data_IF_813191260890
#
_entry.id   IF_813191260890
#
_cell.length_a   1.000
_cell.length_b   1.000
_cell.length_c   1.000
_cell.angle_alpha   90.00
_cell.angle_beta   90.00
_cell.angle_gamma   90.00
#
_symmetry.space_group_name_H-M   'P 1'
#
loop_
_entity.id
_entity.type
_entity.pdbx_description
1 polymer ?
#
# COMPACT_ATOMS: atom_id res chain seq x y z
N UNK A 1 11.07 17.67 -18.99
CA UNK A 1 11.51 19.12 -17.99
C UNK A 1 9.83 19.81 -18.24
N UNK A 2 9.37 20.04 -17.30
CA UNK A 2 7.71 20.56 -16.98
C UNK A 2 8.45 22.26 -17.33
N UNK A 3 7.19 22.97 -18.16
CA UNK A 3 7.05 24.84 -18.31
C UNK A 3 6.34 24.75 -17.10
N UNK A 4 6.47 26.42 -17.06
CA UNK A 4 6.36 27.15 -15.40
C UNK A 4 6.13 28.04 -16.01
N UNK A 5 5.14 28.64 -14.88
CA UNK A 5 4.37 29.78 -15.81
C UNK A 5 3.81 30.97 -14.16
N UNK A 6 4.33 32.48 -14.23
CA UNK A 6 3.73 32.83 -12.87
C UNK A 6 2.11 32.78 -12.46
N UNK A 7 1.19 32.44 -13.77
CA UNK A 7 -0.44 31.99 -13.19
C UNK A 7 -0.32 30.90 -12.63
N UNK A 8 0.83 29.77 -12.28
CA UNK A 8 0.88 28.83 -11.53
C UNK A 8 2.05 28.51 -10.57
N UNK A 9 1.45 29.47 -9.58
CA UNK A 9 2.49 29.34 -8.71
C UNK A 9 1.63 29.57 -7.01
N UNK A 10 2.03 29.05 -6.25
CA UNK A 10 1.42 28.59 -4.92
C UNK A 10 2.15 29.55 -3.94
N UNK A 11 1.62 31.00 -3.50
CA UNK A 11 2.18 31.74 -2.14
C UNK A 11 2.19 30.99 -0.97
N UNK A 12 2.55 29.91 -0.30
CA UNK A 12 2.11 29.73 0.89
C UNK A 12 2.42 30.58 2.03
N UNK A 13 2.64 32.06 1.68
CA UNK A 13 2.91 32.68 3.28
C UNK A 13 1.11 33.56 3.26
N UNK A 14 0.58 32.82 2.26
CA UNK A 14 -1.20 33.18 2.26
C UNK A 14 -1.51 32.18 3.48
N UNK A 15 -0.79 31.51 3.77
CA UNK A 15 -1.59 30.01 4.23
C UNK A 15 -1.11 30.00 5.30
N UNK A 16 0.08 30.22 5.90
CA UNK A 16 1.42 30.12 7.25
C UNK A 16 1.90 31.37 6.98
N UNK A 17 2.53 31.34 8.90
CA UNK A 17 3.61 32.63 8.80
C UNK A 17 5.26 31.77 8.47
N UNK A 18 5.31 31.62 7.72
CA UNK A 18 6.45 31.31 6.32
C UNK A 18 7.82 31.95 7.23
N UNK A 19 7.74 33.05 8.42
CA UNK A 19 8.79 32.89 9.29
C UNK A 19 9.02 32.14 10.42
N UNK A 20 7.97 31.67 10.77
CA UNK A 20 8.21 30.24 11.48
C UNK A 20 8.72 28.74 11.59
N UNK A 21 8.66 28.56 9.91
CA UNK A 21 9.29 27.67 9.30
C UNK A 21 10.36 27.55 8.23
N UNK A 22 11.54 26.51 8.41
CA UNK A 22 12.34 26.13 7.48
C UNK A 22 11.29 25.64 6.22
N UNK A 23 11.68 26.05 5.10
CA UNK A 23 11.34 25.45 4.06
C UNK A 23 11.90 25.19 2.73
N UNK A 24 11.68 24.48 1.80
CA UNK A 24 12.41 24.13 0.31
C UNK A 24 11.38 24.37 -0.24
N UNK A 25 11.55 25.56 -1.55
CA UNK A 25 10.76 25.88 -2.39
C UNK A 25 11.02 25.01 -3.92
N UNK A 26 9.79 25.76 -4.85
CA UNK A 26 9.60 25.53 -6.03
C UNK A 26 8.82 24.32 -6.50
N UNK A 27 9.11 23.34 -7.43
CA UNK A 27 8.30 21.88 -7.54
C UNK A 27 8.08 20.93 -6.93
N UNK A 28 8.29 21.01 -5.64
CA UNK A 28 7.76 20.74 -3.75
C UNK A 28 8.05 21.19 -3.16
N UNK A 29 7.28 21.25 -2.05
CA UNK A 29 7.65 21.77 -0.51
C UNK A 29 8.14 20.68 0.42
N UNK A 30 9.29 21.23 1.53
CA UNK A 30 9.51 21.02 2.63
C UNK A 30 9.30 21.42 3.92
N UNK A 31 8.71 21.30 4.74
CA UNK A 31 8.45 22.08 5.82
C UNK A 31 9.12 21.58 7.07
N UNK A 32 9.95 22.09 7.84
CA UNK A 32 10.20 22.29 8.91
C UNK A 32 9.70 23.17 10.51
N UNK A 33 8.71 22.96 11.31
CA UNK A 33 8.55 24.05 11.76
C UNK A 33 9.92 24.31 12.99
N UNK A 34 10.57 25.53 13.32
CA UNK A 34 11.56 26.16 13.90
C UNK A 34 11.05 25.95 15.17
N UNK A 35 12.08 25.73 15.88
CA UNK A 35 12.55 25.54 17.76
C UNK A 35 11.73 27.02 17.93
N UNK A 36 11.09 26.96 19.09
CA UNK A 36 10.50 28.43 19.57
C UNK A 36 9.71 28.71 18.92
N UNK A 37 9.11 28.67 17.68
CA UNK A 37 8.50 29.19 16.62
C UNK A 37 6.80 29.31 17.53
N UNK A 38 6.01 30.28 17.54
CA UNK A 38 4.88 30.13 18.16
C UNK A 38 3.18 30.00 17.58
N UNK A 39 3.91 28.31 16.55
CA UNK A 39 2.85 27.36 15.84
C UNK A 39 3.54 26.13 16.09
N UNK A 40 2.59 25.18 15.72
CA UNK A 40 2.78 23.96 16.02
C UNK A 40 3.31 22.86 14.79
N UNK A 41 3.07 21.87 14.36
CA UNK A 41 3.32 20.66 13.22
C UNK A 41 2.12 20.89 13.13
N UNK A 42 1.42 20.35 13.95
CA UNK A 42 -0.09 20.48 13.54
C UNK A 42 -0.99 21.43 13.01
N UNK A 43 -0.56 22.34 13.38
CA UNK A 43 -1.47 23.91 13.44
C UNK A 43 -1.16 23.88 11.51
N UNK A 44 0.24 24.17 11.74
CA UNK A 44 0.56 24.61 10.44
C UNK A 44 0.43 23.52 9.15
N UNK A 45 0.62 21.93 9.51
CA UNK A 45 -0.60 20.71 8.40
C UNK A 45 -2.25 21.07 8.35
N UNK A 46 -2.29 21.64 9.36
CA UNK A 46 -4.19 22.01 9.64
C UNK A 46 -4.41 23.14 8.49
N UNK A 47 -3.37 24.61 8.92
CA UNK A 47 -3.23 25.66 7.74
C UNK A 47 -3.40 25.14 6.51
N UNK A 48 -2.30 24.29 6.24
CA UNK A 48 -2.22 23.95 4.74
C UNK A 48 -3.16 22.60 4.21
N UNK A 49 -3.92 22.07 4.63
CA UNK A 49 -4.57 20.86 3.89
C UNK A 49 -5.57 21.25 3.86
N UNK A 50 -5.98 21.24 2.02
CA UNK A 50 -7.33 21.58 1.28
C UNK A 50 -6.87 23.29 1.09
N UNK A 51 -6.04 23.75 1.40
CA UNK A 51 -5.76 25.42 1.60
C UNK A 51 -5.74 26.02 -0.06
N UNK A 52 -5.20 25.21 -1.00
CA UNK A 52 -5.22 25.37 -2.42
C UNK A 52 -5.59 23.67 -3.35
N UNK A 53 -6.06 23.79 -4.14
CA UNK A 53 -6.53 22.92 -5.31
C UNK A 53 -5.28 21.60 -5.78
N UNK A 54 -3.78 22.60 -6.14
CA UNK A 54 -2.89 22.34 -6.84
C UNK A 54 -1.63 21.97 -6.22
N UNK A 55 -2.04 21.84 -4.43
CA UNK A 55 -1.38 21.39 -3.97
C UNK A 55 -1.97 19.81 -2.87
N UNK A 56 -0.64 18.99 -2.17
CA UNK A 56 -0.96 18.24 -1.60
C UNK A 56 -0.29 17.68 -0.43
N UNK A 57 -0.68 18.23 0.96
CA UNK A 57 0.20 18.19 1.99
C UNK A 57 0.15 16.66 3.01
N UNK A 58 1.57 16.06 2.50
CA UNK A 58 1.52 14.73 3.30
C UNK A 58 2.60 15.17 4.81
N UNK A 59 2.31 14.44 5.88
CA UNK A 59 3.49 14.03 6.47
C UNK A 59 4.08 13.06 6.02
N UNK A 60 5.77 13.09 5.86
CA UNK A 60 6.41 12.34 4.74
C UNK A 60 6.29 10.70 5.39
N UNK A 61 5.90 10.49 6.35
CA UNK A 61 5.47 8.91 6.47
C UNK A 61 3.62 8.43 6.06
N UNK A 62 3.19 9.84 5.20
CA UNK A 62 1.95 9.20 5.05
C UNK A 62 2.32 9.78 3.13
N UNK A 63 2.86 9.84 2.37
CA UNK A 63 3.42 9.62 1.17
C UNK A 63 2.92 8.78 0.18
N UNK A 64 2.81 8.33 -0.78
CA UNK A 64 2.60 7.44 -1.47
C UNK A 64 4.20 6.75 -1.56
N UNK A 65 3.97 5.31 -1.15
CA UNK A 65 4.99 4.34 -0.67
C UNK A 65 6.27 4.00 -1.95
N UNK A 66 5.22 4.42 -3.49
CA UNK A 66 6.66 3.74 -4.60
C UNK A 66 7.39 5.54 -4.46
N UNK A 67 7.13 6.57 -3.81
CA UNK A 67 8.40 7.67 -3.56
C UNK A 67 10.03 6.80 -3.01
N UNK A 68 9.31 6.21 -1.93
CA UNK A 68 10.42 5.86 -1.08
C UNK A 68 11.17 7.29 -0.40
N UNK A 69 9.88 8.25 -0.08
CA UNK A 69 10.43 9.38 0.38
C UNK A 69 10.23 9.77 1.54
N UNK A 70 10.40 9.24 2.55
CA UNK A 70 10.17 8.86 4.21
C UNK A 70 10.84 8.99 5.41
N UNK A 71 11.98 7.43 4.91
CA UNK A 71 12.98 7.30 5.70
C UNK A 71 14.08 7.75 6.02
N UNK A 72 14.65 9.14 6.33
CA UNK A 72 15.45 9.93 6.34
C UNK A 72 15.73 10.87 7.07
N UNK A 73 16.56 11.18 8.06
CA UNK A 73 16.11 12.50 8.82
C UNK A 73 16.29 13.71 8.41
N UNK A 74 16.66 13.39 7.23
CA UNK A 74 16.92 15.09 6.11
C UNK A 74 15.79 15.29 5.57
N UNK A 75 14.69 14.49 5.51
CA UNK A 75 13.33 15.17 4.75
C UNK A 75 12.70 15.46 5.91
N UNK A 76 11.73 16.14 6.30
CA UNK A 76 11.30 17.44 6.85
C UNK A 76 10.17 16.42 7.05
N UNK A 77 8.90 17.06 8.40
CA UNK A 77 8.60 15.70 8.85
C UNK A 77 6.85 16.16 7.66
N UNK A 78 6.77 17.92 6.70
CA UNK A 78 5.92 17.77 6.26
C UNK A 78 6.45 18.13 4.81
N UNK A 79 5.77 17.34 3.82
CA UNK A 79 6.21 17.48 2.76
C UNK A 79 4.81 18.10 1.78
N UNK A 80 4.95 19.59 0.32
CA UNK A 80 4.16 19.05 -0.11
C UNK A 80 3.94 19.10 -1.63
N UNK A 81 3.51 17.98 -1.96
CA UNK A 81 3.38 17.87 -3.22
C UNK A 81 2.76 18.71 -4.12
N UNK A 82 3.06 18.94 -5.59
CA UNK A 82 2.51 20.01 -6.14
C UNK A 82 2.16 19.68 -7.48
N UNK A 83 0.96 19.96 -8.11
CA UNK A 83 0.70 19.58 -9.58
C UNK A 83 2.00 19.61 -10.64
N UNK A 84 2.13 19.09 -11.90
CA UNK A 84 3.41 19.50 -12.72
C UNK A 84 3.13 20.43 -13.15
N UNK A 85 4.18 21.43 -13.33
CA UNK A 85 4.20 23.13 -13.62
C UNK A 85 3.85 24.12 -12.56
N UNK A 86 3.34 23.66 -11.67
CA UNK A 86 2.83 24.78 -10.52
C UNK A 86 4.48 24.69 -9.85
N UNK A 87 4.41 25.69 -8.80
CA UNK A 87 5.57 26.29 -8.34
C UNK A 87 5.15 26.73 -6.66
N UNK A 88 5.77 26.21 -5.80
CA UNK A 88 5.38 26.82 -4.19
C UNK A 88 6.67 27.53 -4.09
N UNK A 89 6.42 29.08 -3.17
CA UNK A 89 7.48 29.79 -3.15
C UNK A 89 6.23 30.66 -1.47
N UNK A 90 7.45 30.88 -0.96
CA UNK A 90 7.08 32.12 0.52
C UNK A 90 6.28 33.46 0.01
N UNK A 91 6.64 33.85 -0.94
CA UNK A 91 5.80 35.00 -2.00
C UNK A 91 5.89 34.97 -3.52
N UNK A 92 4.65 35.98 -3.96
CA UNK A 92 4.50 35.53 -5.08
C UNK A 92 5.77 36.38 -5.86
N UNK A 93 6.44 35.41 -7.10
CA UNK A 93 7.97 35.42 -7.78
C UNK A 93 6.89 37.24 -9.37
N UNK A 94 8.16 37.97 -9.29
CA UNK A 94 7.92 39.07 -10.33
C UNK A 94 7.75 38.50 -11.77
N UNK A 95 7.18 39.11 -12.64
CA UNK A 95 7.07 38.71 -13.86
C UNK A 95 8.55 38.70 -14.45
N UNK A 96 9.02 37.65 -15.44
CA UNK A 96 10.23 37.71 -15.71
C UNK A 96 11.23 36.95 -14.06
N UNK A 97 10.97 36.45 -13.55
CA UNK A 97 11.81 36.66 -12.62
C UNK A 97 11.94 34.70 -13.05
N UNK A 98 12.90 33.79 -12.39
CA UNK A 98 13.24 32.43 -13.13
C UNK A 98 12.58 31.35 -12.55
N UNK A 99 11.36 32.40 -11.31
CA UNK A 99 10.77 31.23 -10.37
C UNK A 99 9.77 31.02 -10.97
N UNK A 100 9.08 31.40 -12.00
CA UNK A 100 8.03 31.43 -12.51
C UNK A 100 8.16 31.59 -14.31
N UNK A 101 8.82 31.36 -14.68
CA UNK A 101 9.51 31.86 -16.01
C UNK A 101 10.02 30.18 -16.56
N UNK A 102 10.30 29.79 -18.31
CA UNK A 102 10.86 28.89 -18.38
C UNK A 102 10.50 27.54 -18.09
N UNK A 103 11.32 26.56 -17.64
CA UNK A 103 10.64 25.08 -17.12
C UNK A 103 11.28 24.63 -15.87
N UNK A 104 10.99 23.50 -15.05
CA UNK A 104 11.27 23.08 -13.93
C UNK A 104 11.46 22.03 -13.64
N UNK A 105 12.15 21.03 -12.52
CA UNK A 105 12.35 19.28 -12.79
C UNK A 105 12.65 19.61 -11.19
N UNK A 106 11.75 18.00 -10.77
CA UNK A 106 11.80 18.21 -9.29
C UNK A 106 10.15 17.41 -8.71
N UNK A 107 9.45 17.64 -9.51
CA UNK A 107 7.79 16.82 -9.13
C UNK A 107 7.99 15.66 -9.46
N UNK A 108 5.98 15.25 -9.13
CA UNK A 108 6.50 13.39 -8.87
C UNK A 108 7.01 12.75 -10.45
N UNK A 109 7.94 11.54 -10.26
CA UNK A 109 8.13 10.97 -11.26
C UNK A 109 7.50 10.19 -12.30
N UNK A 110 6.39 10.19 -11.73
CA UNK A 110 5.45 9.25 -12.53
C UNK A 110 4.89 10.76 -13.82
N UNK A 111 5.75 11.56 -13.85
CA UNK A 111 5.12 12.35 -14.61
C UNK A 111 5.71 12.27 -16.14
N UNK A 112 5.03 12.78 -17.58
CA UNK A 112 5.88 12.18 -18.54
C UNK A 112 6.88 13.21 -19.11
N UNK A 113 7.20 14.60 -18.51
CA UNK A 113 7.74 15.48 -18.30
C UNK A 113 9.66 15.21 -17.34
N UNK A 114 8.99 14.60 -16.25
CA UNK A 114 10.12 14.20 -15.34
C UNK A 114 10.75 12.76 -15.94
N UNK A 115 10.02 12.12 -17.05
CA UNK A 115 10.89 10.74 -17.41
C UNK A 115 12.49 11.29 -17.88
N UNK A 116 13.43 10.82 -17.70
CA UNK A 116 14.94 10.58 -18.28
C UNK A 116 14.95 9.42 -19.65
N UNK A 117 15.86 10.40 -20.66
CA UNK A 117 16.17 9.24 -22.25
C UNK A 117 17.77 8.39 -21.33
N UNK A 118 17.12 7.05 -21.58
CA UNK A 118 17.81 5.40 -21.64
C UNK A 118 18.64 5.57 -23.15
N UNK A 119 19.58 5.22 -23.35
CA UNK A 119 20.07 4.45 -24.15
C UNK A 119 21.65 4.04 -23.94
N UNK A 120 21.92 2.30 -24.97
CA UNK A 120 23.37 1.89 -24.65
C UNK A 120 23.71 1.49 -25.75
N UNK A 121 25.19 1.37 -25.87
CA UNK A 121 25.72 0.73 -27.07
C UNK A 121 26.94 -0.06 -26.61
N UNK A 122 26.89 -1.27 -26.61
CA UNK A 122 27.94 -2.46 -26.76
C UNK A 122 27.85 -3.36 -26.72
N UNK A 123 28.91 -4.43 -26.72
CA UNK A 123 29.35 -5.57 -27.58
C UNK A 123 28.34 -6.50 -26.63
N UNK A 124 27.82 -5.90 -25.37
CA UNK A 124 27.43 -7.21 -24.45
C UNK A 124 26.16 -6.94 -24.65
N UNK A 125 25.52 -5.57 -25.17
CA UNK A 125 24.07 -5.57 -25.01
C UNK A 125 23.23 -6.44 -26.83
N UNK A 126 21.90 -6.44 -26.50
CA UNK A 126 21.23 -6.43 -27.71
C UNK A 126 21.25 -5.03 -28.91
N UNK A 127 21.14 -5.67 -30.06
CA UNK A 127 21.32 -4.68 -31.05
C UNK A 127 19.92 -4.19 -31.76
N UNK A 128 19.66 -2.86 -32.09
CA UNK A 128 18.50 -3.18 -33.06
C UNK A 128 17.72 -3.02 -31.63
N UNK A 129 17.65 -3.19 -30.15
CA UNK A 129 16.73 -3.34 -29.19
C UNK A 129 15.90 -2.36 -28.74
N UNK A 130 14.26 -2.08 -28.43
CA UNK A 130 13.60 -1.40 -28.07
C UNK A 130 13.12 -1.94 -26.44
N UNK A 131 13.05 -1.02 -25.34
CA UNK A 131 12.93 -1.80 -24.16
C UNK A 131 11.48 -1.02 -23.56
N UNK A 132 10.71 -1.09 -22.59
CA UNK A 132 9.06 -0.52 -21.90
C UNK A 132 10.30 0.06 -21.38
N UNK A 133 9.78 1.30 -20.52
CA UNK A 133 10.22 2.19 -19.23
C UNK A 133 10.38 1.25 -18.00
N UNK A 134 11.81 1.85 -17.38
CA UNK A 134 12.26 1.14 -16.35
C UNK A 134 12.44 2.14 -15.25
N UNK A 135 12.57 1.63 -13.89
CA UNK A 135 13.27 2.80 -12.85
C UNK A 135 15.07 2.73 -12.84
N UNK A 136 15.30 4.11 -12.73
CA UNK A 136 17.10 4.20 -13.05
C UNK A 136 17.53 3.71 -12.13
N UNK A 137 16.96 3.29 -11.17
CA UNK A 137 17.75 2.28 -9.94
C UNK A 137 18.44 0.88 -10.01
N UNK A 138 17.62 0.62 -11.40
CA UNK A 138 18.26 -0.52 -11.57
C UNK A 138 19.18 -0.75 -12.77
N UNK A 139 20.17 0.67 -12.99
CA UNK A 139 21.19 0.33 -13.95
C UNK A 139 22.53 0.46 -12.65
N UNK A 140 22.17 0.25 -11.33
CA UNK A 140 23.59 0.14 -10.19
C UNK A 140 23.96 -1.53 -11.08
N UNK A 141 22.65 -2.18 -10.93
CA UNK A 141 23.21 -3.95 -11.33
C UNK A 141 23.75 -4.02 -12.51
N UNK A 142 22.88 -3.34 -13.71
CA UNK A 142 23.29 -3.46 -14.82
C UNK A 142 24.80 -3.32 -15.02
N UNK A 143 25.05 -1.88 -14.36
CA UNK A 143 26.70 -1.36 -14.81
C UNK A 143 27.20 -2.67 -13.81
N UNK A 144 27.02 -3.18 -12.35
CA UNK A 144 27.90 -4.06 -12.00
C UNK A 144 28.15 -5.44 -12.94
N UNK A 145 26.95 -5.56 -13.81
CA UNK A 145 27.07 -6.89 -14.51
C UNK A 145 27.95 -6.88 -15.88
N UNK A 146 27.68 -5.76 -16.55
CA UNK A 146 28.61 -5.18 -17.43
C UNK A 146 29.65 -5.06 -17.09
N UNK A 147 30.16 -4.62 -15.86
CA UNK A 147 31.72 -4.90 -15.25
C UNK A 147 32.27 -5.87 -14.63
N UNK A 148 31.50 -6.82 -14.95
CA UNK A 148 31.75 -7.96 -14.29
C UNK A 148 32.28 -8.13 -12.43
N UNK A 149 31.67 -7.00 -11.74
CA UNK A 149 31.69 -6.88 -10.01
C UNK A 149 31.02 -6.97 -9.58
N UNK A 150 30.70 -7.76 -7.93
CA UNK A 150 29.59 -8.05 -7.44
C UNK A 150 29.10 -6.97 -7.07
N UNK A 151 27.55 -6.74 -7.10
CA UNK A 151 26.75 -5.29 -6.18
C UNK A 151 27.43 -5.36 -5.23
N UNK A 152 27.01 -3.99 -4.45
CA UNK A 152 26.69 -4.21 -2.80
C UNK A 152 24.96 -3.59 -2.61
N UNK A 153 24.87 -4.20 -1.44
CA UNK A 153 23.57 -3.83 -1.46
C UNK A 153 22.63 -2.67 -1.73
N UNK A 154 21.87 -2.85 -2.60
CA UNK A 154 21.23 -1.76 -3.36
C UNK A 154 19.62 -1.90 -3.57
N UNK A 155 18.60 -0.98 -4.15
CA UNK A 155 17.46 -1.55 -4.47
C UNK A 155 17.02 -1.53 -5.46
N UNK A 156 17.66 -1.85 -6.76
CA UNK A 156 17.65 -2.42 -7.71
C UNK A 156 17.27 -3.70 -7.84
N UNK A 157 16.72 -4.43 -8.64
CA UNK A 157 15.98 -6.21 -8.64
C UNK A 157 16.75 -6.60 -9.70
N UNK A 158 18.00 -7.46 -9.14
CA UNK A 158 19.11 -7.83 -9.52
C UNK A 158 18.12 -8.83 -10.83
N UNK A 159 18.54 -9.29 -12.27
CA UNK A 159 18.01 -9.55 -13.52
C UNK A 159 16.92 -8.50 -13.88
N UNK A 160 16.41 -8.02 -13.75
CA UNK A 160 14.87 -7.19 -13.99
C UNK A 160 15.46 -6.46 -15.45
N UNK A 161 17.08 -5.77 -15.96
CA UNK A 161 17.31 -5.47 -16.88
C UNK A 161 18.12 -6.53 -18.08
N UNK A 162 18.46 -7.80 -17.32
CA UNK A 162 18.59 -9.10 -18.21
C UNK A 162 18.48 -8.96 -19.47
N UNK A 163 16.83 -8.92 -19.98
CA UNK A 163 16.55 -8.82 -20.99
C UNK A 163 17.13 -7.98 -22.22
N UNK A 164 17.97 -6.81 -21.37
CA UNK A 164 19.07 -5.70 -22.65
C UNK A 164 20.03 -6.77 -22.83
N UNK A 165 20.74 -7.67 -22.33
CA UNK A 165 21.71 -8.36 -22.26
C UNK A 165 21.44 -9.66 -23.35
N UNK A 166 22.64 -9.74 -23.78
CA UNK A 166 22.92 -10.84 -25.77
C UNK A 166 22.84 -11.95 -24.58
N UNK A 167 23.53 -12.26 -23.14
CA UNK A 167 23.47 -13.33 -22.56
C UNK A 167 24.56 -12.58 -21.07
N UNK A 168 23.16 -12.62 -20.06
CA UNK A 168 23.57 -12.54 -18.32
C UNK A 168 24.96 -13.12 -18.50
N UNK A 169 25.74 -12.59 -17.65
CA UNK A 169 27.40 -13.29 -17.14
C UNK A 169 27.35 -13.98 -16.12
N UNK A 170 26.47 -13.82 -15.14
CA UNK A 170 26.05 -14.76 -13.90
C UNK A 170 24.16 -14.96 -14.02
N UNK A 171 24.00 -16.50 -13.43
CA UNK A 171 22.93 -17.00 -13.15
C UNK A 171 22.26 -16.36 -12.20
N UNK A 172 21.05 -16.12 -12.11
CA UNK A 172 20.15 -15.14 -11.01
C UNK A 172 20.35 -16.58 -10.03
N UNK A 173 20.65 -16.32 -8.66
CA UNK A 173 20.82 -16.78 -7.46
C UNK A 173 19.17 -17.78 -7.86
N UNK A 174 19.33 -18.90 -6.96
CA UNK A 174 18.15 -19.62 -6.88
C UNK A 174 17.23 -19.42 -6.10
N UNK A 175 15.87 -19.16 -6.45
CA UNK A 175 15.26 -18.44 -5.21
C UNK A 175 14.93 -19.76 -4.03
N UNK A 176 14.91 -19.53 -2.74
CA UNK A 176 14.71 -20.22 -2.04
C UNK A 176 13.47 -21.05 -2.31
N UNK A 177 13.55 -22.39 -1.96
CA UNK A 177 12.06 -23.11 -2.08
C UNK A 177 11.19 -22.76 -0.98
N UNK A 178 9.80 -22.39 -2.17
CA UNK A 178 8.58 -21.70 -1.71
C UNK A 178 8.18 -22.62 -0.20
N UNK A 179 7.89 -21.85 0.87
CA UNK A 179 6.82 -22.58 2.02
C UNK A 179 5.49 -21.87 1.86
N UNK A 180 4.62 -22.55 1.63
CA UNK A 180 3.34 -22.81 0.85
C UNK A 180 2.60 -22.84 2.28
N UNK A 181 1.65 -22.24 2.69
CA UNK A 181 0.86 -21.66 3.73
C UNK A 181 0.39 -23.43 3.72
N UNK A 182 0.34 -23.67 5.24
CA UNK A 182 -0.52 -24.94 5.62
C UNK A 182 -2.52 -25.06 5.13
N UNK A 183 -2.75 -26.15 5.03
CA UNK A 183 -4.17 -25.87 4.73
C UNK A 183 -4.68 -25.65 6.06
N UNK A 184 -6.26 -24.85 5.97
CA UNK A 184 -6.69 -25.33 7.38
C UNK A 184 -7.88 -26.24 6.90
N UNK A 185 -8.46 -26.94 7.83
CA UNK A 185 -9.05 -28.07 8.27
C UNK A 185 -10.06 -27.57 9.09
N UNK A 186 -11.13 -28.29 8.83
CA UNK A 186 -12.67 -27.59 9.76
C UNK A 186 -13.04 -28.53 11.22
N UNK A 187 -11.66 -28.62 11.53
CA UNK A 187 -11.98 -29.47 12.65
C UNK A 187 -11.80 -28.77 14.65
N UNK A 188 -12.27 -27.59 14.24
CA UNK A 188 -12.53 -26.70 15.86
C UNK A 188 -13.82 -26.34 15.74
N UNK A 189 -13.93 -25.89 17.31
CA UNK A 189 -15.19 -25.16 17.69
C UNK A 189 -15.68 -23.79 17.26
N UNK A 190 -16.21 -23.29 16.01
CA UNK A 190 -16.36 -22.30 15.52
C UNK A 190 -16.94 -21.27 16.55
N UNK A 191 -16.94 -21.43 17.91
CA UNK A 191 -18.16 -20.64 18.70
C UNK A 191 -16.56 -19.86 19.44
N UNK A 192 -15.44 -20.42 19.93
CA UNK A 192 -14.44 -19.66 20.31
C UNK A 192 -14.08 -18.03 19.67
N UNK A 193 -14.07 -18.16 18.59
CA UNK A 193 -14.63 -16.50 17.85
C UNK A 193 -15.27 -15.68 18.46
N UNK A 194 -16.64 -16.27 19.43
CA UNK A 194 -17.29 -14.96 20.08
C UNK A 194 -18.33 -14.26 19.30
N UNK A 195 -18.57 -14.93 18.06
CA UNK A 195 -19.06 -13.69 17.34
C UNK A 195 -20.58 -14.20 17.04
N UNK A 196 -21.71 -13.48 16.94
CA UNK A 196 -23.01 -12.95 17.30
C UNK A 196 -23.51 -13.39 15.90
N UNK A 197 -23.55 -14.03 15.23
CA UNK A 197 -24.21 -14.93 13.89
C UNK A 197 -23.93 -16.90 14.81
N UNK A 198 -24.90 -17.31 14.23
CA UNK A 198 -24.61 -19.19 14.19
C UNK A 198 -23.57 -19.40 13.09
N UNK A 199 -22.89 -20.55 13.22
CA UNK A 199 -21.56 -20.67 12.40
C UNK A 199 -22.04 -21.34 11.12
N UNK A 200 -21.53 -20.45 10.09
CA UNK A 200 -21.69 -21.18 8.93
C UNK A 200 -21.19 -22.69 9.08
N UNK A 201 -21.84 -23.45 7.91
CA UNK A 201 -21.45 -24.88 7.37
C UNK A 201 -20.04 -24.66 7.10
N UNK A 202 -18.96 -25.64 7.40
CA UNK A 202 -17.76 -25.16 6.18
C UNK A 202 -18.35 -25.59 4.87
N UNK A 203 -16.98 -24.97 3.84
CA UNK A 203 -17.02 -25.29 2.71
C UNK A 203 -16.57 -26.34 2.26
N UNK A 204 -17.73 -26.79 1.45
CA UNK A 204 -17.31 -27.66 0.16
C UNK A 204 -16.90 -27.31 -0.99
N UNK A 205 -14.99 -27.52 -1.10
CA UNK A 205 -14.79 -26.36 -1.94
C UNK A 205 -13.96 -27.72 -2.43
N UNK A 206 -13.67 -27.86 -4.08
CA UNK A 206 -12.93 -29.10 -4.98
C UNK A 206 -11.47 -27.89 -4.74
N UNK A 207 -10.68 -27.70 -3.77
CA UNK A 207 -9.23 -27.41 -3.55
C UNK A 207 -8.51 -27.12 -4.62
N UNK A 208 -8.33 -27.70 -5.95
CA UNK A 208 -7.35 -28.08 -6.64
C UNK A 208 -7.93 -27.13 -7.64
N UNK A 209 -9.71 -27.21 -8.00
CA UNK A 209 -9.81 -26.13 -9.27
C UNK A 209 -10.12 -24.86 -8.33
N UNK A 210 -9.79 -24.94 -7.42
CA UNK A 210 -10.37 -22.98 -6.46
C UNK A 210 -8.81 -22.95 -6.54
N UNK A 211 -8.07 -23.19 -6.50
CA UNK A 211 -6.58 -22.92 -6.64
C UNK A 211 -6.04 -22.43 -7.74
N UNK A 212 -6.31 -23.35 -9.23
CA UNK A 212 -6.48 -22.86 -9.96
C UNK A 212 -7.14 -21.93 -10.96
N UNK A 213 -7.81 -21.64 -10.20
CA UNK A 213 -9.11 -20.70 -10.52
C UNK A 213 -8.23 -19.21 -10.26
N UNK A 214 -8.19 -18.95 -8.55
CA UNK A 214 -8.06 -17.98 -8.14
C UNK A 214 -6.28 -17.73 -7.79
N UNK A 215 -5.77 -18.66 -7.71
CA UNK A 215 -4.10 -18.33 -8.43
C UNK A 215 -3.37 -18.81 -8.97
N UNK A 216 -3.98 -18.67 -10.32
CA UNK A 216 -2.81 -19.38 -11.93
C UNK A 216 -1.82 -18.97 -11.55
N UNK A 217 -0.85 -18.09 -10.99
CA UNK A 217 0.46 -17.53 -10.79
C UNK A 217 0.97 -18.50 -9.73
N UNK A 218 0.87 -19.41 -8.75
CA UNK A 218 0.97 -19.30 -7.54
C UNK A 218 0.45 -19.05 -6.88
N UNK A 219 0.73 -19.84 -5.41
CA UNK A 219 0.36 -19.14 -4.20
C UNK A 219 1.17 -17.93 -3.65
N UNK A 220 1.36 -16.76 -3.69
CA UNK A 220 1.85 -15.98 -2.53
C UNK A 220 2.98 -16.59 -1.42
N UNK A 221 3.78 -16.53 -1.57
CA UNK A 221 5.02 -17.23 -0.75
C UNK A 221 5.60 -15.83 0.10
N UNK A 222 6.03 -16.24 1.33
CA UNK A 222 6.21 -15.50 2.15
C UNK A 222 8.38 -16.23 2.96
N UNK A 223 9.13 -15.48 2.35
CA UNK A 223 10.79 -15.69 3.42
C UNK A 223 10.47 -16.06 4.58
N UNK A 224 9.44 -15.09 4.91
CA UNK A 224 9.13 -15.14 6.74
C UNK A 224 8.27 -15.91 7.00
N UNK A 225 7.67 -16.17 7.94
CA UNK A 225 6.58 -16.53 8.99
C UNK A 225 5.33 -17.07 7.61
N UNK A 226 6.03 -17.88 7.18
CA UNK A 226 5.07 -18.78 6.46
C UNK A 226 4.61 -19.57 7.52
N UNK A 227 5.07 -20.69 8.01
CA UNK A 227 5.08 -21.17 9.49
C UNK A 227 3.45 -20.94 10.32
N UNK A 228 3.19 -20.04 9.99
CA UNK A 228 1.96 -19.15 10.76
C UNK A 228 1.13 -18.91 9.87
N UNK A 229 1.54 -19.16 8.45
CA UNK A 229 -0.45 -19.30 7.54
C UNK A 229 -0.75 -20.10 7.42
N UNK A 230 -2.47 -20.28 7.43
CA UNK A 230 -3.14 -21.11 6.86
C UNK A 230 -3.99 -20.51 5.87
N UNK A 231 -3.55 -21.69 4.91
CA UNK A 231 -4.81 -21.21 3.93
C UNK A 231 -5.83 -22.11 3.58
N UNK A 232 -6.97 -21.12 3.87
CA UNK A 232 -8.43 -21.27 3.59
C UNK A 232 -9.14 -21.32 1.96
N UNK A 233 -10.03 -22.05 1.97
CA UNK A 233 -10.22 -22.68 0.88
C UNK A 233 -11.79 -22.14 0.85
N UNK A 234 -12.17 -20.94 -0.05
CA UNK A 234 -14.01 -20.55 0.05
C UNK A 234 -14.38 -20.57 -1.22
N UNK A 235 -15.73 -20.79 -1.98
CA UNK A 235 -15.92 -21.02 -3.19
C UNK A 235 -15.52 -19.79 -3.94
N UNK A 236 -15.95 -18.86 -3.60
CA UNK A 236 -15.57 -17.29 -4.75
C UNK A 236 -13.69 -16.91 -4.62
N UNK A 237 -13.12 -17.18 -3.14
CA UNK A 237 -12.58 -16.46 -2.44
C UNK A 237 -11.21 -17.59 -2.11
N UNK A 238 -10.04 -17.22 -2.00
CA UNK A 238 -8.53 -18.23 -1.01
C UNK A 238 -8.26 -17.07 0.03
N UNK A 239 -7.76 -17.40 0.63
CA UNK A 239 -7.48 -16.50 2.27
C UNK A 239 -6.29 -17.23 2.97
N UNK A 240 -5.01 -16.76 2.80
CA UNK A 240 -4.10 -17.10 4.16
C UNK A 240 -4.39 -16.01 5.23
N UNK A 241 -4.58 -17.21 6.34
CA UNK A 241 -4.98 -16.10 7.69
C UNK A 241 -3.23 -16.13 8.24
N UNK A 242 -3.44 -15.40 9.15
CA UNK A 242 -1.89 -15.12 9.68
C UNK A 242 -2.40 -15.85 11.29
N UNK A 243 -2.03 -16.64 11.77
CA UNK A 243 -2.51 -17.02 13.09
C UNK A 243 -1.81 -16.61 14.29
N UNK A 244 -0.36 -15.74 14.06
CA UNK A 244 0.20 -14.42 14.64
C UNK A 244 -0.56 -13.84 14.70
N UNK A 245 -0.79 -12.97 13.55
CA UNK A 245 -1.31 -11.72 13.75
C UNK A 245 -2.61 -11.94 13.82
N UNK A 246 -3.75 -12.78 13.68
CA UNK A 246 -5.34 -13.29 14.20
C UNK A 246 -5.71 -12.20 12.94
N UNK A 247 -5.58 -12.75 11.70
CA UNK A 247 -6.09 -11.99 10.51
C UNK A 247 -5.70 -12.23 9.61
N UNK A 248 -6.36 -11.96 8.10
CA UNK A 248 -5.79 -12.22 6.87
C UNK A 248 -4.86 -11.82 6.64
N UNK A 249 -3.73 -12.24 6.18
CA UNK A 249 -2.33 -11.87 5.29
C UNK A 249 -2.48 -11.21 4.15
N UNK A 250 -3.40 -12.17 3.56
CA UNK A 250 -3.88 -12.05 1.92
C UNK A 250 -5.24 -12.70 1.45
N UNK A 251 -6.33 -12.26 0.64
CA UNK A 251 -6.88 -12.60 0.05
C UNK A 251 -6.86 -12.78 -1.62
N UNK A 252 -7.03 -13.67 -2.41
CA UNK A 252 -6.85 -13.89 -3.58
C UNK A 252 -8.08 -14.58 -4.79
N UNK A 253 -8.63 -13.84 -5.25
CA UNK A 253 -10.11 -14.17 -6.30
C UNK A 253 -9.81 -13.71 -7.18
N UNK A 254 -10.99 -14.53 -8.11
CA UNK A 254 -10.99 -14.10 -9.62
C UNK A 254 -12.54 -13.57 -9.79
N UNK A 255 -12.57 -12.32 -10.43
CA UNK A 255 -13.47 -11.31 -11.18
C UNK A 255 -13.93 -11.64 -12.22
N UNK A 256 -15.14 -12.58 -12.84
CA UNK A 256 -15.81 -12.66 -14.32
C UNK A 256 -16.26 -10.93 -14.75
N UNK A 257 -16.12 -10.69 -15.77
CA UNK A 257 -16.05 -9.70 -16.36
C UNK A 257 -17.68 -9.10 -16.22
N UNK A 258 -18.64 -9.69 -15.84
CA UNK A 258 -19.81 -9.19 -15.65
C UNK A 258 -20.01 -9.53 -13.95
N UNK A 259 -19.32 -9.55 -12.75
CA UNK A 259 -19.57 -9.08 -11.76
C UNK A 259 -20.22 -8.26 -11.19
N UNK A 260 -21.68 -8.60 -10.58
CA UNK A 260 -22.99 -7.94 -10.32
C UNK A 260 -22.10 -7.58 -8.93
N UNK A 261 -22.30 -6.01 -8.75
CA UNK A 261 -22.28 -6.04 -6.98
C UNK A 261 -23.55 -5.82 -6.87
N UNK A 262 -23.42 -6.87 -5.70
CA UNK A 262 -24.72 -6.93 -4.48
C UNK A 262 -24.35 -6.03 -3.56
N UNK A 263 -25.97 -5.34 -3.18
CA UNK A 263 -25.91 -4.41 -2.15
C UNK A 263 -25.65 -5.64 -0.56
N UNK A 264 -23.94 -5.87 0.04
CA UNK A 264 -24.19 -6.45 0.92
C UNK A 264 -23.32 -5.44 2.24
N UNK A 265 -24.28 -4.78 2.57
CA UNK A 265 -23.86 -3.70 3.65
C UNK A 265 -23.98 -4.71 5.11
N UNK A 266 -24.63 -5.25 5.40
CA UNK A 266 -24.91 -6.07 6.48
C UNK A 266 -23.97 -7.31 6.24
N UNK A 267 -22.83 -7.01 7.26
CA UNK A 267 -21.89 -8.21 8.01
C UNK A 267 -22.57 -8.60 8.84
N UNK A 268 -22.76 -9.98 9.30
CA UNK A 268 -22.58 -11.08 10.93
C UNK A 268 -21.85 -12.18 10.41
N UNK A 269 -20.77 -11.75 11.35
CA UNK A 269 -19.71 -12.63 11.44
C UNK A 269 -20.17 -13.85 12.36
N UNK A 270 -19.12 -15.11 11.62
CA UNK A 270 -19.25 -16.01 12.35
C UNK A 270 -18.06 -16.85 12.78
N UNK A 271 -17.80 -17.71 13.71
CA UNK A 271 -16.34 -18.25 13.89
C UNK A 271 -15.63 -18.80 12.57
N UNK A 272 -14.64 -19.12 12.01
CA UNK A 272 -14.11 -20.15 11.40
C UNK A 272 -13.54 -21.68 12.30
N UNK A 273 -14.82 -22.76 11.62
CA UNK A 273 -14.11 -23.81 12.49
C UNK A 273 -12.35 -24.61 11.65
N UNK A 274 -11.92 -23.67 10.69
CA UNK A 274 -10.46 -24.32 10.49
C UNK A 274 -9.50 -23.74 10.94
N UNK A 275 -9.55 -23.03 12.01
CA UNK A 275 -8.88 -21.78 12.85
C UNK A 275 -8.89 -22.84 14.37
N UNK A 276 -7.54 -22.51 15.40
CA UNK A 276 -7.77 -23.24 16.66
C UNK A 276 -8.43 -22.08 17.09
N UNK A 277 -8.30 -22.80 18.49
CA UNK A 277 -9.48 -21.67 19.59
C UNK A 277 -8.71 -20.66 19.81
N UNK A 278 -7.63 -20.91 20.03
CA UNK A 278 -6.12 -20.10 20.93
C UNK A 278 -5.60 -19.17 19.37
N UNK A 279 -5.81 -19.41 18.26
CA UNK A 279 -5.07 -18.95 17.05
C UNK A 279 -6.43 -18.04 16.22
N UNK A 280 -7.84 -18.10 16.27
CA UNK A 280 -9.07 -17.29 16.21
C UNK A 280 -8.73 -15.76 16.40
N UNK A 281 -9.21 -14.91 15.79
CA UNK A 281 -9.75 -13.83 15.57
C UNK A 281 -10.95 -13.38 16.60
N UNK A 282 -11.17 -12.80 17.64
CA UNK A 282 -12.46 -12.59 18.68
C UNK A 282 -13.62 -11.31 18.39
N UNK A 283 -14.68 -11.76 17.53
CA UNK A 283 -15.74 -10.87 17.27
C UNK A 283 -15.85 -9.66 18.29
N UNK A 284 -15.50 -9.97 19.77
CA UNK A 284 -16.01 -8.76 20.93
C UNK A 284 -14.94 -8.04 21.00
N UNK A 285 -13.08 -8.32 20.30
CA UNK A 285 -12.56 -6.99 19.88
C UNK A 285 -12.80 -5.75 19.89
N UNK A 286 -13.69 -5.50 19.13
CA UNK A 286 -13.85 -4.61 18.45
C UNK A 286 -15.14 -3.79 19.34
N UNK A 287 -15.14 -4.64 20.12
CA UNK A 287 -16.82 -3.78 21.69
C UNK A 287 -15.86 -3.12 22.53
N UNK A 288 -14.21 -3.42 21.99
CA UNK A 288 -13.52 -2.72 23.47
C UNK A 288 -13.51 -1.16 23.29
N UNK A 289 -12.98 -0.45 24.16
CA UNK A 289 -13.28 1.48 24.39
C UNK A 289 -12.32 1.88 23.38
N UNK A 290 -11.11 0.89 22.91
CA UNK A 290 -9.82 1.45 21.91
C UNK A 290 -10.21 1.22 20.45
N UNK A 291 -11.03 0.34 20.50
CA UNK A 291 -11.60 0.28 18.96
C UNK A 291 -12.76 1.79 18.11
N UNK A 292 -13.60 1.10 19.39
CA UNK A 292 -14.75 2.80 19.36
C UNK A 292 -14.15 4.39 19.72
N UNK A 293 -12.82 4.67 20.32
CA UNK A 293 -12.56 5.59 20.43
C UNK A 293 -11.85 6.07 19.52
N UNK A 294 -10.98 5.33 18.40
CA UNK A 294 -10.29 5.65 17.30
C UNK A 294 -11.22 5.10 15.97
N UNK A 295 -12.39 4.48 16.34
CA UNK A 295 -13.46 4.63 15.24
C UNK A 295 -12.68 3.97 14.46
N UNK A 296 -12.75 2.68 14.62
CA UNK A 296 -12.45 1.37 13.80
C UNK A 296 -13.74 0.61 13.86
N UNK A 297 -13.44 -0.05 12.47
CA UNK A 297 -14.65 -1.14 12.38
C UNK A 297 -13.80 -2.45 12.03
N UNK A 298 -14.61 -3.47 12.53
CA UNK A 298 -14.12 -4.59 11.61
C UNK A 298 -14.59 -4.94 10.05
N UNK A 299 -14.35 -5.02 9.40
CA UNK A 299 -14.35 -5.09 8.15
C UNK A 299 -14.00 -6.07 7.09
N UNK A 300 -14.73 -6.73 6.26
CA UNK A 300 -14.50 -7.77 5.11
C UNK A 300 -12.88 -7.23 4.15
N UNK A 301 -12.22 -8.45 4.30
CA UNK A 301 -11.05 -8.10 3.23
C UNK A 301 -11.40 -8.42 1.57
N UNK A 302 -12.30 -9.83 1.69
CA UNK A 302 -12.87 -9.94 0.45
C UNK A 302 -14.87 -9.47 0.35
N UNK A 303 -14.78 -8.88 -0.19
CA UNK A 303 -16.29 -8.49 0.05
C UNK A 303 -17.38 -9.21 -0.46
N UNK A 304 -18.21 -9.44 0.30
CA UNK A 304 -19.38 -10.77 0.15
C UNK A 304 -20.22 -10.21 -1.34
N UNK A 305 -20.23 -8.99 -1.48
CA UNK A 305 -21.27 -8.26 -2.61
C UNK A 305 -20.67 -8.91 -3.97
N UNK A 306 -19.53 -9.53 -3.70
CA UNK A 306 -19.22 -10.58 -5.56
C UNK A 306 -19.40 -11.66 -5.52
N UNK A 307 -20.00 -12.21 -4.53
CA UNK A 307 -20.23 -13.66 -3.87
C UNK A 307 -21.91 -13.67 -4.22
N UNK A 308 -22.36 -15.39 -5.21
CA UNK A 308 -23.76 -15.36 -5.40
C UNK A 308 -24.30 -15.45 -3.97
N UNK A 309 -25.38 -15.61 -3.81
CA UNK A 309 -25.90 -15.87 -2.77
C UNK A 309 -25.67 -17.02 -1.63
N UNK A 310 -25.42 -18.12 -2.65
CA UNK A 310 -25.32 -19.65 -2.11
C UNK A 310 -23.88 -19.67 -1.89
N UNK A 311 -22.88 -18.69 -1.93
CA UNK A 311 -21.51 -18.70 -1.26
C UNK A 311 -21.07 -17.30 -0.50
N UNK A 312 -22.12 -16.37 -0.05
CA UNK A 312 -21.85 -15.46 0.22
C UNK A 312 -21.70 -15.78 1.99
N UNK A 313 -22.64 -16.75 2.59
CA UNK A 313 -22.07 -16.88 4.11
C UNK A 313 -20.61 -17.26 4.02
N UNK A 314 -19.97 -17.58 3.52
CA UNK A 314 -18.90 -17.96 3.77
C UNK A 314 -17.29 -16.81 3.74
N UNK A 315 -17.91 -15.51 2.82
CA UNK A 315 -17.33 -14.52 3.04
C UNK A 315 -17.58 -13.48 4.29
N UNK A 316 -18.19 -14.47 5.15
CA UNK A 316 -19.02 -13.52 6.85
C UNK A 316 -18.20 -14.30 7.93
N UNK A 317 -16.99 -15.38 6.72
CA UNK A 317 -16.41 -15.87 8.10
C UNK A 317 -15.06 -14.85 9.13
N UNK A 318 -14.97 -14.68 10.67
CA UNK A 318 -14.45 -14.00 10.83
C UNK A 318 -12.80 -13.98 10.37
N UNK A 319 -12.42 -14.98 9.84
CA UNK A 319 -10.69 -14.90 9.11
C UNK A 319 -10.92 -13.90 8.02
N UNK A 320 -11.76 -13.52 7.09
CA UNK A 320 -11.92 -12.76 6.15
C UNK A 320 -12.01 -11.13 7.02
N UNK A 321 -11.86 -11.08 7.98
CA UNK A 321 -12.51 -9.60 8.78
C UNK A 321 -10.97 -8.89 8.88
N UNK A 322 -10.53 -7.73 9.15
CA UNK A 322 -9.53 -7.24 9.29
C UNK A 322 -10.47 -5.57 9.87
N UNK A 323 -9.37 -5.22 10.91
CA UNK A 323 -9.44 -3.19 11.09
C UNK A 323 -9.32 -2.67 10.10
N UNK A 324 -9.86 -1.53 10.41
CA UNK A 324 -10.55 -0.65 9.15
C UNK A 324 -10.85 0.30 9.76
N UNK A 325 -10.31 1.75 9.81
CA UNK A 325 -10.83 2.67 9.88
C UNK A 325 -12.34 3.46 9.61
N UNK A 326 -13.19 4.04 10.07
CA UNK A 326 -14.08 4.44 9.55
C UNK A 326 -14.61 5.34 8.23
N UNK A 327 -13.59 5.99 8.13
CA UNK A 327 -13.19 6.96 7.16
C UNK A 327 -12.58 5.75 5.32
N UNK A 328 -12.39 4.59 6.09
CA UNK A 328 -12.38 3.81 4.83
C UNK A 328 -13.75 3.16 4.23
N UNK A 329 -14.31 3.44 4.69
CA UNK A 329 -15.69 2.82 4.03
C UNK A 329 -16.04 3.12 2.74
N UNK A 330 -15.58 4.84 2.09
CA UNK A 330 -15.90 5.16 1.32
C UNK A 330 -14.83 4.84 0.55
N UNK A 331 -13.79 4.44 0.73
CA UNK A 331 -12.52 4.29 -0.20
C UNK A 331 -12.93 2.62 -0.74
N UNK A 332 -13.46 1.85 0.35
CA UNK A 332 -13.81 0.58 -0.18
C UNK A 332 -14.33 0.33 -1.10
N UNK A 333 -16.17 1.11 -1.07
CA UNK A 333 -16.67 0.96 -1.98
C UNK A 333 -16.41 1.94 -3.38
N UNK A 334 -15.34 2.99 -3.36
CA UNK A 334 -14.31 3.20 -4.30
C UNK A 334 -13.59 2.24 -4.92
N UNK A 335 -13.11 1.36 -4.34
CA UNK A 335 -12.08 0.35 -4.78
C UNK A 335 -13.55 -0.88 -5.11
N UNK A 336 -14.16 -1.00 -4.86
CA UNK A 336 -15.26 -2.41 -5.57
C UNK A 336 -15.58 -2.07 -6.53
N UNK A 337 -15.91 -0.33 -6.96
CA UNK A 337 -16.64 -0.23 -8.24
C UNK A 337 -15.47 0.10 -9.10
N UNK A 338 -14.11 0.05 -8.81
CA UNK A 338 -12.78 0.22 -9.72
C UNK A 338 -12.65 -1.36 -10.19
N UNK A 339 -12.64 -1.97 -9.35
CA UNK A 339 -12.13 -3.67 -9.39
C UNK A 339 -13.22 -4.23 -10.80
N UNK A 340 -14.67 -4.09 -10.26
CA UNK A 340 -16.02 -4.43 -11.29
C UNK A 340 -15.84 -3.79 -12.76
N UNK A 341 -15.57 -2.40 -12.43
CA UNK A 341 -15.27 -1.71 -13.40
C UNK A 341 -14.60 -2.35 -14.82
N UNK A 342 -12.95 -2.30 -14.09
CA UNK A 342 -11.85 -3.22 -14.44
C UNK A 342 -12.34 -4.81 -15.14
N UNK A 343 -13.06 -5.13 -14.27
CA UNK A 343 -13.05 -6.49 -14.78
C UNK A 343 -14.26 -6.47 -16.00
N UNK A 344 -15.33 -5.67 -16.03
CA UNK A 344 -16.06 -5.35 -17.58
C UNK A 344 -15.51 -4.88 -18.68
N UNK A 345 -13.95 -4.19 -18.64
CA UNK A 345 -13.47 -3.48 -19.93
C UNK A 345 -12.29 -4.51 -20.47
N UNK A 346 -11.38 -5.04 -19.35
CA UNK A 346 -10.77 -5.82 -19.41
C UNK A 346 -10.80 -7.44 -19.45
N UNK A 347 -11.90 -8.02 -19.19
CA UNK A 347 -12.37 -9.46 -18.73
C UNK A 347 -11.63 -9.66 -17.71
N UNK A 348 -11.67 -11.20 -17.33
CA UNK A 348 -11.65 -11.68 -15.99
C UNK A 348 -10.85 -11.06 -15.76
N UNK A 349 -10.58 -10.42 -13.81
CA UNK A 349 -9.00 -9.95 -13.37
C UNK A 349 -9.15 -10.85 -12.09
N UNK A 350 -7.60 -11.60 -11.95
CA UNK A 350 -7.03 -11.53 -10.47
C UNK A 350 -6.47 -10.75 -9.48
N UNK A 351 -7.33 -11.00 -8.36
CA UNK A 351 -7.17 -9.76 -7.32
C UNK A 351 -6.63 -10.83 -6.37
N UNK A 352 -5.44 -9.80 -5.71
CA UNK A 352 -4.86 -10.01 -4.08
C UNK A 352 -4.94 -8.80 -3.80
N UNK A 353 -5.20 -9.36 -2.25
CA UNK A 353 -5.29 -8.01 -1.42
C UNK A 353 -4.94 -8.14 -0.14
N UNK A 354 -4.43 -7.42 0.66
CA UNK A 354 -4.19 -7.91 2.16
C UNK A 354 -3.52 -6.46 2.76
N UNK A 355 -3.70 -6.60 4.27
CA UNK A 355 -2.79 -5.95 5.15
C UNK A 355 -1.49 -5.26 4.79
N UNK A 356 -0.82 -4.18 4.88
CA UNK A 356 0.11 -4.08 4.74
C UNK A 356 1.02 -3.33 6.05
N UNK A 357 1.72 -3.40 6.88
CA UNK A 357 2.39 -2.80 8.03
C UNK A 357 3.87 -2.14 7.68
N UNK A 358 4.03 -0.82 7.75
CA UNK A 358 4.76 -0.30 7.59
C UNK A 358 5.51 0.81 8.51
N UNK A 359 5.06 0.76 10.27
CA UNK A 359 4.70 1.71 10.87
C UNK A 359 6.05 2.22 11.22
N UNK A 360 6.88 2.13 10.21
CA UNK A 360 8.41 3.17 10.49
C UNK A 360 8.66 4.06 9.15
N UNK A 361 7.59 3.91 8.00
CA UNK A 361 8.16 4.04 6.93
C UNK A 361 8.80 3.95 6.44
N UNK A 362 9.31 2.85 6.54
CA UNK A 362 10.43 2.18 5.73
C UNK A 362 10.52 1.52 4.29
N UNK A 363 9.17 1.62 3.95
CA UNK A 363 8.50 0.32 2.83
C UNK A 363 9.30 -0.91 2.92
N UNK A 364 9.20 -1.55 4.17
CA UNK A 364 9.37 -2.71 5.00
C UNK A 364 8.53 -3.42 5.68
N UNK A 365 8.43 -4.34 5.61
CA UNK A 365 7.29 -5.50 6.47
C UNK A 365 8.39 -5.57 7.74
N UNK A 366 7.87 -4.86 8.87
CA UNK A 366 8.50 -5.17 10.25
C UNK A 366 8.60 -6.25 10.74
N UNK A 367 9.59 -6.41 11.70
CA UNK A 367 9.82 -7.65 11.93
C UNK A 367 9.00 -7.74 13.55
N UNK A 368 8.51 -9.45 13.96
CA UNK A 368 7.90 -9.69 14.85
C UNK A 368 7.78 -9.22 16.34
N UNK A 369 9.24 -8.27 16.61
CA UNK A 369 9.62 -7.45 17.97
C UNK A 369 8.42 -6.05 17.89
N UNK A 370 8.73 -5.51 16.71
CA UNK A 370 8.01 -4.75 16.95
C UNK A 370 6.29 -4.65 16.85
N UNK A 371 5.76 -5.84 16.71
CA UNK A 371 4.59 -5.94 17.43
C UNK A 371 4.37 -6.30 18.69
N UNK A 372 5.11 -7.04 19.53
CA UNK A 372 5.51 -7.37 20.88
C UNK A 372 5.21 -6.38 21.84
N UNK A 373 5.58 -5.28 21.70
CA UNK A 373 5.35 -4.13 22.71
C UNK A 373 4.56 -3.16 22.25
N UNK A 374 3.75 -3.31 22.16
CA UNK A 374 2.13 -2.11 21.66
C UNK A 374 0.87 -2.91 22.22
N UNK A 375 1.26 -2.80 23.74
CA UNK A 375 -0.30 -2.38 24.21
C UNK A 375 -1.07 -1.67 23.95
N UNK A 376 -1.02 -1.53 22.72
CA UNK A 376 -1.44 -0.25 21.86
C UNK A 376 -2.29 -0.36 20.28
N UNK A 377 -3.20 -0.88 19.98
CA UNK A 377 -3.22 -0.67 18.92
C UNK A 377 -3.29 0.38 17.59
N UNK A 378 -2.52 1.25 18.16
CA UNK A 378 -2.78 2.71 17.51
C UNK A 378 -2.34 2.93 15.70
N UNK A 379 -1.42 1.96 15.51
CA UNK A 379 -1.50 1.91 14.34
C UNK A 379 -2.01 0.63 13.29
N UNK A 380 -2.86 0.98 12.65
CA UNK A 380 -3.87 0.17 11.47
C UNK A 380 -2.61 -0.50 10.22
N UNK A 381 -3.00 -1.74 9.64
CA UNK A 381 -2.57 -1.62 8.31
C UNK A 381 -3.08 -1.04 7.29
N UNK A 382 -2.24 -0.82 6.57
CA UNK A 382 -2.33 -0.15 4.73
C UNK A 382 -2.95 -1.75 3.97
N UNK A 383 -4.27 -1.40 3.46
CA UNK A 383 -5.01 -2.21 2.49
C UNK A 383 -4.32 -2.03 1.08
N UNK A 384 -3.39 -3.04 0.81
CA UNK A 384 -2.79 -3.16 -1.01
C UNK A 384 -3.32 -4.18 -1.34
N UNK A 385 -4.34 -3.07 -2.65
CA UNK A 385 -4.54 -4.30 -3.45
C UNK A 385 -4.12 -4.09 -4.87
N UNK A 386 -3.69 -5.73 -5.27
CA UNK A 386 -3.27 -5.84 -6.91
C UNK A 386 -3.71 -6.92 -7.76
N UNK A 387 -4.41 -5.79 -8.53
CA UNK A 387 -4.55 -6.31 -10.08
C UNK A 387 -3.62 -7.20 -10.69
N UNK A 388 -3.95 -8.20 -11.40
CA UNK A 388 -3.01 -9.00 -12.62
C UNK A 388 -3.27 -9.80 -13.90
N UNK A 389 -2.93 -9.60 -14.66
CA UNK A 389 -3.16 -10.03 -16.00
C UNK A 389 -1.82 -10.63 -16.39
N UNK A 390 -2.34 -11.88 -17.23
CA UNK A 390 -0.71 -12.90 -17.62
C UNK A 390 0.09 -11.74 -18.54
N UNK A 391 -0.18 -10.74 -19.06
CA UNK A 391 0.26 -9.85 -20.00
C UNK A 391 0.58 -8.31 -19.31
N UNK A 392 0.08 -8.30 -18.29
CA UNK A 392 0.51 -7.00 -17.75
C UNK A 392 0.72 -6.97 -16.09
N UNK A 393 1.72 -7.44 -14.91
CA UNK A 393 1.81 -7.20 -13.33
C UNK A 393 1.71 -5.50 -13.67
N UNK A 394 0.36 -5.20 -13.66
CA UNK A 394 0.47 -3.71 -13.33
C UNK A 394 -0.40 -3.41 -11.87
N UNK A 395 1.22 -3.26 -11.04
CA UNK A 395 0.68 -2.19 -9.57
C UNK A 395 -0.25 -1.08 -9.83
N UNK A 396 -1.58 -1.33 -10.13
CA UNK A 396 -2.65 -0.37 -10.23
C UNK A 396 -3.43 0.17 -8.98
N UNK A 397 -1.81 0.70 -8.05
CA UNK A 397 -1.87 1.50 -7.01
C UNK A 397 -1.81 0.84 -5.32
N UNK A 398 -1.12 0.44 -4.63
CA UNK A 398 -1.17 0.30 -3.23
C UNK A 398 -1.89 1.89 -2.72
N UNK A 399 -3.07 1.76 -2.12
CA UNK A 399 -3.61 2.81 -1.23
C UNK A 399 -3.36 2.88 -0.24
N UNK A 400 -2.35 3.81 0.63
CA UNK A 400 -2.03 3.48 1.66
C UNK A 400 -3.40 3.67 2.77
N UNK A 401 -3.76 2.77 3.70
CA UNK A 401 -4.47 3.24 4.82
C UNK A 401 -4.44 4.62 5.56
N UNK A 402 -4.36 5.55 4.98
CA UNK A 402 -4.53 6.61 5.50
C UNK A 402 -5.04 7.06 6.58
N UNK A 403 -4.56 7.07 7.97
CA UNK A 403 -5.29 7.62 9.25
C UNK A 403 -5.13 9.11 9.36
N UNK A 404 -5.82 9.74 9.71
CA UNK A 404 -6.05 11.43 10.36
C UNK A 404 -6.01 11.00 12.13
N UNK A 405 -4.86 11.30 12.38
CA UNK A 405 -4.73 11.92 13.91
C UNK A 405 -6.14 12.63 14.43
N UNK A 406 -6.86 11.54 15.29
CA UNK A 406 -7.31 12.68 16.19
C UNK A 406 -6.74 13.21 17.47
N UNK A 407 -6.71 14.33 17.89
CA UNK A 407 -6.12 15.43 18.85
C UNK A 407 -4.87 14.97 19.94
N UNK A 408 -3.75 14.80 19.37
CA UNK A 408 -2.89 14.21 20.22
C UNK A 408 -3.09 15.31 22.07
N UNK A 409 -4.01 14.82 22.87
CA UNK A 409 -3.83 15.26 23.89
C UNK A 409 -2.38 14.98 24.67
N UNK A 410 -1.31 15.58 24.98
CA UNK A 410 -0.32 15.42 26.24
C UNK A 410 -0.05 14.70 26.41
N UNK A 411 1.37 14.35 25.86
CA UNK A 411 1.97 13.32 26.70
C UNK A 411 3.18 14.17 27.12
N UNK A 412 3.23 14.28 28.90
CA UNK A 412 4.17 14.81 29.63
C UNK A 412 5.61 13.84 29.37
N UNK A 413 6.58 14.61 29.07
CA UNK A 413 8.25 13.74 29.39
C UNK A 413 7.99 13.59 30.43
N UNK A 414 8.26 12.24 30.65
CA UNK A 414 9.42 12.01 32.26
C UNK A 414 11.01 11.94 32.06
N UNK A 415 11.26 12.56 32.80
CA UNK A 415 12.83 12.64 32.28
C UNK A 415 13.24 11.20 33.29
N UNK A 416 14.71 11.42 33.29
CA UNK A 416 16.05 10.79 33.59
C UNK A 416 17.12 11.02 33.03
#
# INVERSE_FOLDING_TARGET
MADINCSRVINIGEFIDVSAVRNTEGPMGRLQVLEGANTSLEAVLQDLRCSNEHMRVYLREQLPVRAHYANHRRIEPIFIDVDNGWNLFRREPKAGEWKCSGGMHGYDNIFPDMRAFFTAIGPSLKRNFSVEPFINTELYELMCELAGIAPNPNNGTRGSLHHLLKAPSRPLDDEEEPRVPTRGIAEHDPRAAECPCNPAPDPRVNTSASLDLHLPFGVPESTTGSDHLLLLHNTDYLLAYSTEQKMAAWVAFTLPSQAKLSDSSSVCWTGDPRVPADKTAKCTYYDSLFFKEKSILQRALYYSGFSDASSQTEAMFVTNSIPKSLNHTALEAKMTAILSRWASEEGPIHVLTGPAFDLLATGIKPGPQHFEHRSKFDDFPLCVVKPYKREDIVLRHAYPCIWEQPKASQMRKTSK
#
